data_IF_166282072114
#
_entry.id   IF_166282072114
#
_cell.length_a   1.000
_cell.length_b   1.000
_cell.length_c   1.000
_cell.angle_alpha   90.00
_cell.angle_beta   90.00
_cell.angle_gamma   90.00
#
_symmetry.space_group_name_H-M   'P 1'
#
loop_
_entity.id
_entity.type
_entity.pdbx_description
1 polymer ?
#
# COMPACT_ATOMS: atom_id res chain seq x y z
N UNK A 1 15.67 -14.42 1.85
CA UNK A 1 15.04 -14.17 2.99
C UNK A 1 14.46 -12.63 2.10
N UNK A 2 13.20 -12.46 2.06
CA UNK A 2 12.74 -11.17 1.28
C UNK A 2 13.28 -10.01 2.52
N UNK A 3 13.37 -9.28 2.34
CA UNK A 3 13.47 -7.84 3.31
C UNK A 3 12.98 -6.78 2.66
N UNK A 4 12.13 -6.67 1.45
CA UNK A 4 11.61 -5.39 0.99
C UNK A 4 10.05 -6.07 -0.27
N UNK A 5 9.03 -5.64 0.33
CA UNK A 5 8.45 -5.94 -0.76
C UNK A 5 7.92 -4.45 -1.18
N UNK A 6 7.65 -4.26 -2.78
CA UNK A 6 7.23 -3.15 -3.07
C UNK A 6 5.81 -3.16 -3.74
N UNK A 7 4.85 -2.22 -3.67
CA UNK A 7 3.38 -2.37 -4.46
C UNK A 7 3.05 -1.31 -5.40
N UNK A 8 2.50 -1.34 -6.46
CA UNK A 8 2.06 -0.20 -7.01
C UNK A 8 0.56 0.25 -6.07
N UNK A 9 0.09 1.42 -6.23
CA UNK A 9 -1.05 1.42 -5.27
C UNK A 9 -2.38 1.49 -6.18
N UNK A 10 -2.81 1.80 -7.57
CA UNK A 10 -3.70 1.76 -8.20
C UNK A 10 -4.45 0.89 -8.47
N UNK A 11 -5.15 0.09 -8.35
CA UNK A 11 -5.33 -0.97 -9.24
C UNK A 11 -4.48 -2.25 -8.92
N UNK A 12 -4.19 -2.04 -7.99
CA UNK A 12 -3.13 -3.03 -7.28
C UNK A 12 -3.23 -2.80 -5.55
N UNK A 13 -3.11 -2.28 -4.94
CA UNK A 13 -3.56 -2.32 -3.48
C UNK A 13 -5.17 -1.95 -3.29
N UNK A 14 -5.52 -0.95 -4.08
CA UNK A 14 -7.05 -0.17 -4.18
C UNK A 14 -7.68 -0.34 -4.95
N UNK A 15 -9.25 -0.79 -5.04
CA UNK A 15 -9.66 -0.18 -6.70
C UNK A 15 -9.33 1.12 -6.94
N UNK A 16 -9.19 1.03 -8.52
CA UNK A 16 -9.05 2.09 -9.11
C UNK A 16 -9.63 3.72 -8.86
N UNK A 17 -8.91 4.42 -8.24
CA UNK A 17 -9.45 5.71 -7.77
C UNK A 17 -10.28 5.51 -6.49
N UNK A 18 -10.05 5.04 -5.76
CA UNK A 18 -10.47 4.77 -4.88
C UNK A 18 -9.56 4.60 -3.41
N UNK A 19 -10.45 4.61 -2.05
CA UNK A 19 -9.21 4.64 -1.15
C UNK A 19 -8.89 3.16 -1.30
N UNK A 20 -8.09 2.80 0.07
CA UNK A 20 -7.64 1.58 0.87
C UNK A 20 -8.77 1.32 1.43
N UNK A 21 -8.66 -0.15 1.47
CA UNK A 21 -10.00 -0.53 2.21
C UNK A 21 -9.43 -1.48 3.60
N UNK A 22 -9.80 -1.59 4.53
CA UNK A 22 -9.51 -1.68 6.12
C UNK A 22 -8.70 -2.94 6.07
N UNK A 23 -9.85 -4.00 5.33
CA UNK A 23 -8.65 -5.05 5.22
C UNK A 23 -7.34 -5.05 4.39
N UNK A 24 -7.07 -4.10 3.44
CA UNK A 24 -5.95 -4.24 2.94
C UNK A 24 -5.06 -3.53 4.27
N UNK A 25 -5.33 -2.64 4.38
CA UNK A 25 -4.72 -1.97 5.87
C UNK A 25 -4.01 -2.86 7.09
N UNK A 26 -4.35 -3.76 6.78
CA UNK A 26 -4.96 -5.00 7.82
C UNK A 26 -3.49 -5.80 7.47
N UNK A 27 -3.41 -6.12 6.40
CA UNK A 27 -3.09 -7.47 5.60
C UNK A 27 -1.46 -6.67 5.17
N UNK A 28 -1.61 -5.39 4.92
CA UNK A 28 -0.08 -4.77 4.78
C UNK A 28 0.26 -4.52 5.78
N UNK A 29 -0.21 -4.53 7.54
CA UNK A 29 0.00 -4.30 8.79
C UNK A 29 1.09 -5.71 9.12
N UNK A 30 0.51 -6.50 8.81
CA UNK A 30 0.49 -8.06 9.43
C UNK A 30 2.09 -8.59 8.24
N UNK A 31 1.78 -8.31 7.04
CA UNK A 31 4.08 -8.24 6.04
C UNK A 31 4.30 -7.05 6.83
N UNK A 32 4.47 -5.93 7.30
CA UNK A 32 4.67 -5.51 7.77
C UNK A 32 6.15 -5.91 8.98
N UNK A 33 5.15 -7.19 9.40
CA UNK A 33 5.84 -7.83 10.59
C UNK A 33 6.99 -8.62 10.45
N UNK A 34 7.23 -8.67 8.79
CA UNK A 34 7.71 -9.93 8.35
C UNK A 34 9.36 -9.38 7.67
N UNK A 35 8.74 -8.38 6.61
CA UNK A 35 9.21 -7.93 5.27
C UNK A 35 8.87 -5.72 5.61
N UNK A 36 10.38 -5.30 4.95
CA UNK A 36 9.28 -4.10 4.84
C UNK A 36 8.68 -3.83 3.63
N UNK A 37 7.94 -2.93 3.84
CA UNK A 37 7.06 -2.88 2.71
C UNK A 37 6.81 -1.31 1.95
N UNK A 38 7.00 -0.81 0.66
CA UNK A 38 6.69 0.15 -0.37
C UNK A 38 5.78 0.28 -1.13
N UNK A 39 4.93 1.55 -0.75
CA UNK A 39 4.10 1.74 -1.82
C UNK A 39 4.51 2.48 -2.93
N UNK A 40 4.29 2.76 -4.07
CA UNK A 40 4.60 3.23 -5.59
C UNK A 40 3.19 3.92 -5.63
N UNK A 41 2.94 5.14 -6.01
CA UNK A 41 1.92 5.96 -6.80
C UNK A 41 1.94 6.92 -7.72
N UNK A 42 1.77 6.79 -8.82
CA UNK A 42 1.95 7.99 -9.59
C UNK A 42 0.77 9.43 -9.38
N UNK A 43 0.42 9.44 -8.08
CA UNK A 43 -0.47 10.58 -7.52
C UNK A 43 0.27 11.42 -6.44
N UNK A 44 0.11 12.71 -6.32
CA UNK A 44 0.45 13.89 -5.72
C UNK A 44 0.39 13.38 -4.23
N UNK A 45 1.23 13.57 -3.74
CA UNK A 45 1.77 13.77 -1.86
C UNK A 45 0.24 13.98 -1.37
N UNK A 46 -0.60 15.37 -1.39
CA UNK A 46 -1.73 15.54 -1.05
C UNK A 46 -2.99 14.78 -1.03
N UNK A 47 -3.05 13.68 -1.91
CA UNK A 47 -3.86 12.34 -2.31
C UNK A 47 -4.06 11.77 -0.54
N UNK A 48 -2.83 11.60 0.07
CA UNK A 48 -2.44 10.78 1.34
C UNK A 48 -2.51 11.48 2.07
N UNK A 49 -2.35 12.94 2.11
CA UNK A 49 -3.48 13.38 3.69
C UNK A 49 -4.39 13.67 3.80
N UNK A 50 -5.10 13.22 5.10
CA UNK A 50 -6.51 13.33 5.36
C UNK A 50 -6.39 13.53 6.85
#
# INVERSE_FOLDING_TARGET
>A
MISLVAFDLDGTLAESKQPLKNPMGEALADLLSVAHVAVISGGDWPQFQK
#
